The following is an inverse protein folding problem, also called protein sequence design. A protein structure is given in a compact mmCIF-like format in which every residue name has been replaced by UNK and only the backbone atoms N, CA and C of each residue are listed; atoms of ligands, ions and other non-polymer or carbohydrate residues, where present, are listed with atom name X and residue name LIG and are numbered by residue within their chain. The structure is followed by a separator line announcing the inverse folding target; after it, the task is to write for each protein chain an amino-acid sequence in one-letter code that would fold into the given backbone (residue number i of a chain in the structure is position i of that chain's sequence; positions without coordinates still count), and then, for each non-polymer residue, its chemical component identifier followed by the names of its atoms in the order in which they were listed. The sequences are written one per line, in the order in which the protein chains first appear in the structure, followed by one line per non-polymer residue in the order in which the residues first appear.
data_IF_447508828198
#
_entry.id   IF_447508828198
#
_cell.length_a   1.000
_cell.length_b   1.000
_cell.length_c   1.000
_cell.angle_alpha   90.00
_cell.angle_beta   90.00
_cell.angle_gamma   90.00
#
_symmetry.space_group_name_H-M   'P 1'
#
loop_
_entity.id
_entity.type
_entity.pdbx_description
1 polymer ?
#
# COMPACT_ATOMS: atom_id res chain seq x y z
N UNK A 1 -66.24 -8.11 -46.84
CA UNK A 1 -65.02 -8.96 -45.91
C UNK A 1 -64.36 -8.22 -45.07
N UNK A 2 -64.57 -9.17 -43.68
CA UNK A 2 -64.56 -9.66 -42.60
C UNK A 2 -63.23 -9.60 -42.46
N UNK A 3 -62.21 -8.92 -41.82
CA UNK A 3 -60.88 -9.45 -41.52
C UNK A 3 -61.05 -9.75 -40.04
N UNK A 4 -60.54 -11.28 -39.69
CA UNK A 4 -60.42 -11.67 -38.11
C UNK A 4 -59.53 -10.34 -37.63
N UNK A 5 -59.84 -10.31 -36.27
CA UNK A 5 -59.21 -9.39 -34.98
C UNK A 5 -58.40 -10.75 -34.85
N UNK A 6 -56.88 -10.76 -34.11
CA UNK A 6 -55.92 -11.53 -33.97
C UNK A 6 -56.32 -11.30 -32.22
N UNK A 7 -56.65 -13.19 -31.94
CA UNK A 7 -56.72 -13.43 -30.61
C UNK A 7 -55.41 -13.63 -29.72
N UNK A 8 -54.62 -12.58 -29.10
CA UNK A 8 -53.41 -13.61 -28.53
C UNK A 8 -53.69 -14.50 -27.01
N UNK A 9 -52.98 -15.63 -27.45
CA UNK A 9 -53.59 -16.89 -26.56
C UNK A 9 -52.80 -16.74 -25.47
N UNK A 10 -53.71 -16.99 -24.36
CA UNK A 10 -52.90 -16.90 -22.98
C UNK A 10 -51.87 -17.13 -22.46
N UNK A 11 -50.76 -17.78 -23.07
CA UNK A 11 -49.53 -18.27 -22.38
C UNK A 11 -48.95 -16.92 -22.50
N UNK A 12 -48.90 -16.01 -22.57
CA UNK A 12 -47.86 -14.70 -22.74
C UNK A 12 -47.72 -14.02 -21.14
N UNK A 13 -47.85 -15.23 -19.86
CA UNK A 13 -47.58 -15.09 -18.91
C UNK A 13 -46.19 -14.43 -18.53
N UNK A 14 -45.90 -13.57 -18.80
CA UNK A 14 -44.53 -12.39 -18.79
C UNK A 14 -43.50 -13.28 -17.38
N UNK A 15 -42.94 -13.85 -18.01
CA UNK A 15 -41.69 -14.54 -16.67
C UNK A 15 -41.33 -13.25 -16.34
N UNK A 16 -41.90 -12.59 -15.36
CA UNK A 16 -41.24 -11.67 -14.29
C UNK A 16 -39.64 -12.58 -13.77
N UNK A 17 -38.78 -12.56 -14.55
CA UNK A 17 -37.53 -13.31 -13.87
C UNK A 17 -37.13 -11.98 -12.75
N UNK A 18 -37.85 -11.82 -11.71
CA UNK A 18 -36.63 -10.93 -10.59
C UNK A 18 -35.47 -11.63 -10.56
N UNK A 19 -34.63 -11.23 -11.26
CA UNK A 19 -32.94 -11.32 -10.90
C UNK A 19 -32.82 -10.28 -9.75
N UNK A 20 -31.98 -11.43 -8.65
CA UNK A 20 -31.36 -10.47 -7.57
C UNK A 20 -30.62 -9.40 -8.05
N UNK A 21 -30.65 -8.60 -8.28
CA UNK A 21 -29.74 -7.60 -8.11
C UNK A 21 -28.57 -7.92 -7.06
N UNK A 22 -27.78 -8.81 -7.56
CA UNK A 22 -26.28 -8.64 -6.51
C UNK A 22 -25.59 -7.23 -7.10
N UNK A 23 -25.64 -6.56 -5.80
CA UNK A 23 -25.01 -5.49 -6.01
C UNK A 23 -23.66 -5.76 -5.25
N UNK A 24 -22.47 -5.74 -6.39
CA UNK A 24 -21.19 -6.03 -6.07
C UNK A 24 -20.62 -4.93 -5.83
N UNK A 25 -20.52 -4.70 -4.11
CA UNK A 25 -19.67 -3.65 -3.47
C UNK A 25 -18.56 -3.61 -3.66
N UNK A 26 -17.55 -3.16 -4.01
CA UNK A 26 -16.23 -3.34 -4.83
C UNK A 26 -15.08 -2.90 -3.34
N UNK A 27 -14.98 -4.33 -2.98
CA UNK A 27 -14.19 -4.24 -1.64
C UNK A 27 -13.06 -2.83 -1.34
N UNK A 28 -12.94 -1.89 -0.43
CA UNK A 28 -11.78 -1.12 -0.24
C UNK A 28 -10.63 -1.42 0.34
N UNK A 29 -9.94 -1.12 -1.10
CA UNK A 29 -8.78 -1.62 -0.48
C UNK A 29 -7.87 -0.05 0.09
N UNK A 30 -7.21 -0.94 1.58
CA UNK A 30 -6.42 0.07 2.50
C UNK A 30 -5.13 0.62 1.72
N UNK A 31 -5.31 2.27 1.85
CA UNK A 31 -4.19 2.93 1.26
C UNK A 31 -3.01 2.33 2.25
N UNK A 32 -2.21 1.48 2.74
CA UNK A 32 -1.11 1.37 2.95
C UNK A 32 -0.13 2.88 2.94
N UNK A 33 0.66 3.15 4.51
CA UNK A 33 1.60 4.00 4.41
C UNK A 33 3.01 3.24 3.87
N UNK A 34 3.36 4.22 2.46
CA UNK A 34 4.57 4.16 2.08
C UNK A 34 5.63 4.68 2.84
N UNK A 35 7.15 4.59 3.12
CA UNK A 35 8.28 4.88 3.46
C UNK A 35 9.25 5.16 2.56
N UNK A 36 9.67 6.01 2.76
CA UNK A 36 10.59 6.22 1.72
C UNK A 36 12.04 7.14 2.33
N UNK A 37 13.24 6.51 2.26
CA UNK A 37 14.24 6.95 2.38
C UNK A 37 14.85 8.57 1.45
N UNK A 38 14.62 9.58 2.13
CA UNK A 38 15.11 10.74 1.99
C UNK A 38 16.60 11.24 1.86
N UNK A 39 16.94 10.79 3.37
CA UNK A 39 18.53 11.29 3.52
C UNK A 39 19.16 9.76 3.56
N UNK A 40 20.18 9.41 2.75
CA UNK A 40 21.07 10.59 1.70
C UNK A 40 20.13 10.29 0.59
N UNK A 41 19.94 11.10 -0.32
CA UNK A 41 19.34 10.71 -1.74
C UNK A 41 20.12 9.74 -2.84
N UNK A 42 21.16 9.25 -2.51
CA UNK A 42 21.72 8.46 -3.08
C UNK A 42 23.01 7.81 -2.26
N UNK A 43 23.33 6.64 -2.83
CA UNK A 43 25.13 6.51 -2.21
C UNK A 43 25.64 7.01 -1.28
N UNK A 44 25.48 6.95 -0.05
CA UNK A 44 26.62 7.37 0.55
C UNK A 44 27.58 6.42 1.11
N UNK A 45 28.89 7.46 1.29
CA UNK A 45 30.14 6.40 1.71
C UNK A 45 30.72 7.16 2.93
N UNK A 46 31.28 6.77 4.08
CA UNK A 46 31.24 7.23 5.42
C UNK A 46 31.87 6.07 6.16
N UNK A 47 32.99 6.38 7.02
CA UNK A 47 33.23 5.82 8.44
C UNK A 47 33.00 6.85 9.58
N UNK A 48 32.01 7.69 9.61
CA UNK A 48 31.50 8.20 11.18
C UNK A 48 29.91 8.38 10.94
N UNK A 49 29.38 9.47 11.56
CA UNK A 49 28.01 9.44 11.84
C UNK A 49 27.63 9.67 10.39
N UNK A 50 26.71 8.71 10.08
CA UNK A 50 25.81 9.32 8.81
C UNK A 50 23.91 9.40 9.37
N UNK A 51 23.65 10.73 8.98
CA UNK A 51 22.64 10.88 9.08
C UNK A 51 21.32 10.71 8.54
N UNK A 52 19.77 9.76 8.78
CA UNK A 52 19.29 9.07 7.87
C UNK A 52 17.94 9.73 8.33
N UNK A 53 17.23 9.86 7.02
CA UNK A 53 16.05 10.61 7.09
C UNK A 53 15.19 9.93 6.16
N UNK A 54 14.01 9.37 7.05
CA UNK A 54 13.11 8.86 6.19
C UNK A 54 11.63 9.54 6.25
N UNK A 55 10.64 10.06 5.06
CA UNK A 55 9.53 9.85 5.31
C UNK A 55 8.14 9.21 4.58
N UNK A 56 7.30 9.55 5.82
CA UNK A 56 6.26 8.22 5.20
C UNK A 56 5.18 9.11 4.89
N UNK A 57 4.89 8.52 3.78
CA UNK A 57 3.62 9.38 2.90
C UNK A 57 2.22 8.36 3.27
N UNK A 58 0.81 9.01 3.09
CA UNK A 58 -0.62 8.22 3.17
C UNK A 58 -0.83 7.69 4.60
N UNK A 59 -0.95 6.52 4.97
CA UNK A 59 -1.69 6.34 6.19
C UNK A 59 -0.85 6.32 7.01
N UNK A 60 -0.29 6.90 8.13
CA UNK A 60 0.05 6.73 8.81
C UNK A 60 0.81 5.37 9.87
N UNK A 61 1.91 4.84 9.95
CA UNK A 61 1.63 3.26 10.41
C UNK A 61 2.17 3.71 12.18
N UNK A 62 2.10 1.87 12.40
CA UNK A 62 1.81 2.39 13.90
C UNK A 62 3.21 1.33 14.11
N UNK A 63 4.19 1.64 13.37
CA UNK A 63 5.79 1.87 14.08
C UNK A 63 6.86 1.85 12.57
N UNK A 64 7.35 2.45 12.67
CA UNK A 64 8.59 2.64 11.15
C UNK A 64 9.52 2.15 12.07
N UNK A 65 10.18 0.82 11.27
CA UNK A 65 12.01 0.06 11.47
C UNK A 65 12.41 0.62 10.37
N UNK A 66 13.98 0.99 10.88
CA UNK A 66 14.76 1.29 9.62
C UNK A 66 15.69 0.06 9.96
N UNK A 67 16.05 -0.61 8.76
CA UNK A 67 16.96 -2.12 8.53
C UNK A 67 17.86 -2.08 7.77
N UNK A 68 19.26 -2.34 8.31
CA UNK A 68 20.73 -2.17 7.46
C UNK A 68 20.81 -4.19 7.24
N UNK A 69 20.49 -4.13 6.03
CA UNK A 69 21.08 -5.91 5.49
C UNK A 69 19.83 -6.81 6.12
N UNK A 70 18.86 -6.03 6.18
CA UNK A 70 17.28 -7.05 6.66
C UNK A 70 16.87 -7.17 8.16
N UNK A 71 18.32 -6.50 8.83
CA UNK A 71 18.13 -6.98 10.23
C UNK A 71 17.80 -5.09 10.93
N UNK A 72 16.79 -5.06 11.82
CA UNK A 72 16.55 -3.99 12.29
C UNK A 72 17.45 -3.66 12.93
N UNK A 73 17.68 -2.06 12.61
CA UNK A 73 18.93 -0.73 13.18
C UNK A 73 18.42 -0.48 14.04
N UNK A 74 16.95 0.21 13.75
CA UNK A 74 16.62 1.09 14.34
C UNK A 74 14.57 1.45 14.70
N UNK A 75 14.14 1.69 15.84
CA UNK A 75 12.62 2.02 15.64
C UNK A 75 12.70 3.38 15.73
N UNK A 76 11.51 3.94 14.78
CA UNK A 76 11.50 5.32 14.36
C UNK A 76 10.23 6.10 14.69
N UNK A 77 10.38 7.21 15.61
CA UNK A 77 8.96 8.07 15.13
C UNK A 77 9.11 9.25 14.64
N UNK A 78 8.28 10.28 14.25
CA UNK A 78 7.92 11.41 13.90
C UNK A 78 8.91 12.15 14.63
N UNK A 79 9.67 12.91 14.02
CA UNK A 79 10.45 12.97 12.97
C UNK A 79 11.12 11.54 12.52
N UNK A 80 10.99 11.06 11.69
CA UNK A 80 11.96 9.51 11.46
C UNK A 80 13.09 10.01 11.25
N UNK A 81 14.01 10.41 11.76
CA UNK A 81 15.58 10.49 11.86
C UNK A 81 16.30 9.41 12.67
N UNK A 82 17.34 9.20 12.19
CA UNK A 82 18.39 8.23 13.30
C UNK A 82 20.18 9.07 12.12
N UNK A 83 20.88 9.12 13.60
CA UNK A 83 22.01 9.07 13.54
C UNK A 83 23.00 7.92 13.60
N UNK A 84 23.00 7.59 12.55
CA UNK A 84 24.00 5.93 12.59
C UNK A 84 25.54 6.31 12.39
N UNK A 85 26.25 6.04 13.61
CA UNK A 85 27.47 5.57 13.36
C UNK A 85 27.89 4.55 12.85
N UNK A 86 29.34 4.89 12.05
CA UNK A 86 29.21 3.59 11.04
C UNK A 86 30.80 3.59 11.15
N UNK A 87 31.63 4.09 12.10
CA UNK A 87 32.95 3.85 12.68
C UNK A 87 33.08 2.23 13.27
N UNK A 88 32.31 1.80 13.82
CA UNK A 88 32.33 0.37 14.26
C UNK A 88 31.76 -0.44 13.11
N UNK A 89 31.83 -0.51 11.75
CA UNK A 89 30.83 -1.10 11.39
C UNK A 89 31.70 -1.63 10.28
N UNK A 90 31.54 -3.10 9.44
CA UNK A 90 31.93 -3.69 9.01
C UNK A 90 32.51 -3.34 7.64
N UNK A 91 33.24 -2.33 7.01
CA UNK A 91 33.81 -2.20 5.49
C UNK A 91 33.11 -2.99 4.54
N UNK A 92 32.19 -2.17 3.54
CA UNK A 92 31.30 -3.13 2.77
C UNK A 92 30.16 -2.27 1.77
N UNK A 93 29.29 -2.42 1.34
CA UNK A 93 28.42 -2.46 0.52
C UNK A 93 27.12 -2.71 1.63
N UNK A 94 26.42 -1.62 2.26
CA UNK A 94 24.99 -2.35 3.66
C UNK A 94 23.97 -1.59 2.88
N UNK A 95 23.01 -2.52 2.27
CA UNK A 95 21.77 -1.98 2.11
C UNK A 95 20.58 -1.58 3.30
N UNK A 96 19.92 -0.35 3.40
CA UNK A 96 19.49 0.41 3.83
C UNK A 96 17.92 0.33 3.60
N UNK A 97 17.07 0.12 4.16
CA UNK A 97 15.86 -0.34 3.74
C UNK A 97 14.67 0.97 5.14
N UNK A 98 13.38 1.39 4.67
CA UNK A 98 12.57 1.52 5.59
C UNK A 98 11.32 0.17 5.64
N UNK A 99 10.85 0.30 6.82
CA UNK A 99 9.58 -0.90 6.92
C UNK A 99 8.04 0.15 7.43
N UNK A 100 7.61 0.19 6.84
CA UNK A 100 5.67 0.18 8.04
C UNK A 100 5.11 -0.87 8.55
N UNK A 101 5.13 -1.23 9.59
CA UNK A 101 4.24 -2.34 10.66
C UNK A 101 3.01 -1.88 10.81
#
# INVERSE_FOLDING_TARGET
MSTPRPVLPPWVVAVLLSAPACIDVPGITPVQGEVRIRTPEATAYTRGVLDLGLEVTGHRPDRVELLRDGEVLAVLEAPYTYAWDTAGETEGEHRLRGLSL
#
